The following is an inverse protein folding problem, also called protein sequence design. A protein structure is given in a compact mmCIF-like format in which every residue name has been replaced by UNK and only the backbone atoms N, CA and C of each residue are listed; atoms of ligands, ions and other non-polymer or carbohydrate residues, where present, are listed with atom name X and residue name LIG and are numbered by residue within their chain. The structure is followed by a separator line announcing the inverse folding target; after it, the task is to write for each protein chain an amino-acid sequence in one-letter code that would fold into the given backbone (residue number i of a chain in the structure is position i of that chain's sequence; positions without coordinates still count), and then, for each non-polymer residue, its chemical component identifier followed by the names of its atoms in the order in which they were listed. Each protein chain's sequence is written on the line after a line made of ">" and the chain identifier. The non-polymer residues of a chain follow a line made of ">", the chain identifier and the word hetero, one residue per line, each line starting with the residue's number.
data_IF_970915030491
#
_entry.id   IF_970915030491
#
_cell.length_a   1.000
_cell.length_b   1.000
_cell.length_c   1.000
_cell.angle_alpha   90.00
_cell.angle_beta   90.00
_cell.angle_gamma   90.00
#
_symmetry.space_group_name_H-M   'P 1'
#
loop_
_entity.id
_entity.type
_entity.pdbx_description
1 polymer ?
#
# COMPACT_ATOMS: atom_id res chain seq x y z
N UNK A 1 -18.71 -4.06 -10.96
CA UNK A 1 -18.03 -4.71 -11.92
C UNK A 1 -16.56 -5.79 -11.41
N UNK A 2 -16.62 -6.77 -11.96
CA UNK A 2 -15.78 -7.99 -11.50
C UNK A 2 -13.95 -7.88 -12.10
N UNK A 3 -13.40 -8.09 -10.87
CA UNK A 3 -11.61 -7.80 -11.96
C UNK A 3 -10.99 -9.35 -10.88
N UNK A 4 -9.99 -9.43 -11.86
CA UNK A 4 -8.58 -10.07 -11.10
C UNK A 4 -7.65 -9.27 -10.02
N UNK A 5 -7.67 -9.70 -8.77
CA UNK A 5 -6.61 -8.86 -7.84
C UNK A 5 -5.98 -10.75 -7.30
N UNK A 6 -4.53 -9.89 -6.91
CA UNK A 6 -3.88 -10.77 -6.09
C UNK A 6 -4.35 -10.86 -4.62
N UNK A 7 -4.20 -12.02 -3.88
CA UNK A 7 -4.50 -11.91 -2.30
C UNK A 7 -3.23 -12.37 -1.89
N UNK A 8 -2.65 -11.62 -1.02
CA UNK A 8 -1.30 -11.75 -0.21
C UNK A 8 -1.39 -13.08 0.55
N UNK A 9 -0.38 -14.06 0.86
CA UNK A 9 -0.50 -15.42 1.79
C UNK A 9 -0.20 -14.92 3.00
N UNK A 10 0.43 -14.08 3.52
CA UNK A 10 0.74 -13.26 4.93
C UNK A 10 0.68 -11.41 4.72
N UNK A 11 0.38 -11.33 5.72
CA UNK A 11 0.65 -9.63 6.34
C UNK A 11 1.56 -9.52 7.08
N UNK A 12 2.45 -8.45 6.54
CA UNK A 12 3.62 -8.08 7.11
C UNK A 12 3.19 -6.92 7.64
N UNK A 13 3.50 -6.55 9.11
CA UNK A 13 3.53 -5.44 10.06
C UNK A 13 4.46 -4.28 9.86
N UNK A 14 4.35 -3.55 9.47
CA UNK A 14 4.74 -1.91 9.33
C UNK A 14 4.65 -0.85 10.22
N UNK A 15 5.73 -0.17 10.54
CA UNK A 15 5.51 1.22 11.21
C UNK A 15 6.56 2.24 11.39
N UNK A 16 6.46 3.12 11.82
CA UNK A 16 6.91 4.64 11.91
C UNK A 16 6.91 5.07 10.23
N UNK A 17 8.38 5.21 10.20
CA UNK A 17 9.30 6.10 8.87
C UNK A 17 9.11 5.25 7.47
N UNK A 18 8.79 3.54 7.99
CA UNK A 18 9.03 2.95 6.75
C UNK A 18 7.61 2.98 6.15
N UNK A 19 6.23 3.34 6.78
CA UNK A 19 4.80 3.62 6.26
C UNK A 19 4.54 4.65 5.35
N UNK A 20 5.39 5.42 5.21
CA UNK A 20 5.24 6.54 4.95
C UNK A 20 6.31 6.40 3.74
N UNK A 21 7.66 5.95 3.31
CA UNK A 21 8.03 5.39 2.47
C UNK A 21 6.99 4.29 1.23
N UNK A 22 6.56 3.34 2.03
CA UNK A 22 5.54 2.31 1.03
C UNK A 22 4.66 3.29 0.39
N UNK A 23 3.95 4.30 1.31
CA UNK A 23 2.76 4.57 0.83
C UNK A 23 3.37 5.93 -0.30
N UNK A 24 4.34 6.20 -0.20
CA UNK A 24 4.62 7.19 -1.54
C UNK A 24 5.61 6.00 -2.52
N UNK A 25 5.71 5.06 -2.46
CA UNK A 25 6.19 4.13 -3.33
C UNK A 25 4.85 3.14 -4.16
N UNK A 26 3.83 3.05 -3.36
CA UNK A 26 2.56 2.87 -4.15
C UNK A 26 2.21 4.33 -4.82
N UNK A 27 2.23 5.14 -4.58
CA UNK A 27 1.51 6.19 -5.42
C UNK A 27 2.26 6.56 -6.56
N UNK A 28 3.65 6.68 -6.46
CA UNK A 28 4.69 6.44 -7.36
C UNK A 28 4.50 5.63 -8.46
N UNK A 29 4.36 4.27 -8.22
CA UNK A 29 3.52 3.00 -9.41
C UNK A 29 2.55 3.29 -9.97
N UNK A 30 1.59 3.93 -8.51
CA UNK A 30 -0.43 3.68 -9.34
C UNK A 30 0.07 5.46 -10.96
N UNK A 31 0.95 6.17 -10.64
CA UNK A 31 0.75 7.46 -11.71
C UNK A 31 1.68 7.13 -12.66
N UNK A 32 2.35 5.64 -12.87
CA UNK A 32 3.07 5.14 -14.20
C UNK A 32 2.04 4.57 -14.97
N UNK A 33 2.06 5.52 -16.35
CA UNK A 33 0.50 4.95 -17.15
C UNK A 33 0.79 3.31 -17.52
N UNK A 34 2.11 2.64 -17.56
CA UNK A 34 2.59 1.34 -17.98
C UNK A 34 1.78 0.46 -16.84
N UNK A 35 1.34 0.93 -15.36
CA UNK A 35 1.06 0.45 -14.19
C UNK A 35 0.03 0.12 -14.32
N UNK A 36 -0.89 -1.40 -14.53
CA UNK A 36 -2.23 -1.20 -14.27
C UNK A 36 -2.43 -1.54 -12.95
N UNK A 37 -2.48 -2.01 -12.16
CA UNK A 37 -2.49 -2.60 -10.73
C UNK A 37 -1.38 -2.80 -9.80
N UNK A 38 -1.78 -2.38 -8.78
CA UNK A 38 -0.34 -2.46 -7.81
C UNK A 38 -1.55 -2.98 -6.64
N UNK A 39 -0.49 -4.28 -5.99
CA UNK A 39 -1.05 -4.78 -4.77
C UNK A 39 0.17 -4.93 -3.57
N UNK A 40 -0.02 -4.77 -2.16
CA UNK A 40 0.78 -4.95 -1.04
C UNK A 40 0.13 -5.93 -0.05
N UNK A 41 1.16 -6.25 1.02
CA UNK A 41 0.80 -7.24 1.66
C UNK A 41 1.48 -6.86 3.12
N UNK A 42 1.61 -5.21 2.87
CA UNK A 42 1.71 -4.66 4.26
C UNK A 42 0.60 -4.62 5.29
N UNK A 43 0.60 -4.51 6.47
CA UNK A 43 -0.17 -4.23 7.96
C UNK A 43 0.33 -2.97 8.55
N UNK A 44 -0.42 -2.26 8.93
CA UNK A 44 0.06 -0.88 9.31
C UNK A 44 -1.22 -0.62 10.52
N UNK A 45 -1.06 0.36 11.27
CA UNK A 45 -2.01 0.35 12.60
C UNK A 45 -2.80 1.57 11.82
N UNK A 46 -4.31 1.41 12.05
CA UNK A 46 -5.25 2.50 11.42
C UNK A 46 -4.47 4.00 12.16
N UNK A 47 -4.58 4.08 13.32
CA UNK A 47 -3.88 5.03 14.06
C UNK A 47 -2.70 5.92 13.29
N UNK A 48 -1.49 4.59 12.90
CA UNK A 48 0.09 5.54 11.85
C UNK A 48 -0.68 6.08 10.67
N UNK A 49 -1.41 5.42 10.18
CA UNK A 49 -2.41 5.52 8.62
C UNK A 49 -2.73 6.59 8.61
N UNK A 50 -4.05 7.03 9.68
CA UNK A 50 -4.70 8.47 10.14
C UNK A 50 -4.00 9.74 10.08
N UNK A 51 -2.65 9.76 10.82
CA UNK A 51 -1.78 10.53 10.81
C UNK A 51 -1.41 11.11 9.58
N UNK A 52 -0.94 10.14 8.60
CA UNK A 52 -0.56 10.30 7.34
C UNK A 52 -1.60 10.98 6.33
N UNK A 53 -2.59 10.32 6.43
CA UNK A 53 -3.93 10.84 5.42
C UNK A 53 -4.72 12.49 6.05
N UNK A 54 -4.38 12.77 7.16
CA UNK A 54 -4.99 14.11 7.38
C UNK A 54 -3.53 15.30 7.28
#
# INVERSE_FOLDING_TARGET
>A
QASLAWIPQNLLEVAGDDIEKILRLLEALEDLDDVQKVFSNFDAQEEELAKLLA
#
